data_IF_671683511752
#
_entry.id   IF_671683511752
#
_cell.length_a   1.000
_cell.length_b   1.000
_cell.length_c   1.000
_cell.angle_alpha   90.00
_cell.angle_beta   90.00
_cell.angle_gamma   90.00
#
_symmetry.space_group_name_H-M   'P 1'
#
loop_
_entity.id
_entity.type
_entity.pdbx_description
1 polymer ?
#
# COMPACT_ATOMS: atom_id res chain seq x y z
N UNK A 1 19.45 22.35 -15.71
CA UNK A 1 20.73 22.14 -15.34
C UNK A 1 20.70 22.96 -14.01
N UNK A 2 20.67 24.59 -14.73
CA UNK A 2 20.51 25.55 -13.21
C UNK A 2 18.94 25.36 -12.28
N UNK A 3 18.48 25.29 -12.97
CA UNK A 3 17.14 25.26 -11.43
C UNK A 3 17.43 24.00 -11.01
N UNK A 4 17.45 22.98 -11.49
CA UNK A 4 17.70 21.62 -10.77
C UNK A 4 18.74 21.44 -9.88
N UNK A 5 20.06 22.21 -9.98
CA UNK A 5 21.18 22.44 -9.35
C UNK A 5 20.79 23.48 -8.19
N UNK A 6 20.08 24.69 -8.34
CA UNK A 6 19.36 25.33 -7.45
C UNK A 6 18.57 24.13 -6.37
N UNK A 7 17.50 23.57 -6.61
CA UNK A 7 16.98 22.81 -6.25
C UNK A 7 17.54 21.67 -5.44
N UNK A 8 18.78 20.95 -5.98
CA UNK A 8 20.08 19.99 -5.16
C UNK A 8 20.77 21.10 -3.98
N UNK A 9 21.12 22.26 -4.37
CA UNK A 9 21.43 23.26 -3.43
C UNK A 9 20.29 23.32 -2.38
N UNK A 10 19.14 23.74 -2.32
CA UNK A 10 17.94 23.76 -1.43
C UNK A 10 18.18 22.58 -0.38
N UNK A 11 17.77 21.01 -0.97
CA UNK A 11 18.49 20.12 -0.77
C UNK A 11 19.31 20.03 0.55
N UNK A 12 20.36 20.51 0.55
CA UNK A 12 21.75 20.48 1.04
C UNK A 12 21.81 21.07 2.75
N UNK A 13 20.76 21.86 2.09
CA UNK A 13 20.78 22.86 3.38
C UNK A 13 19.92 22.20 4.10
N UNK A 14 18.80 21.45 3.89
CA UNK A 14 17.72 20.77 4.61
C UNK A 14 18.38 19.30 5.58
N UNK A 15 19.36 18.70 4.60
CA UNK A 15 19.64 17.67 5.37
C UNK A 15 20.84 17.68 6.38
N UNK A 16 21.65 18.95 6.84
CA UNK A 16 22.63 19.02 7.58
C UNK A 16 21.96 18.47 8.91
N UNK A 17 20.44 18.76 9.23
CA UNK A 17 19.68 18.47 10.62
C UNK A 17 19.40 17.07 10.31
N UNK A 18 19.24 16.63 9.43
CA UNK A 18 18.59 15.42 9.56
C UNK A 18 19.35 14.12 10.46
N UNK A 19 18.48 13.44 11.28
CA UNK A 19 18.63 12.55 12.54
C UNK A 19 19.23 10.95 11.34
N UNK A 20 19.32 10.93 10.06
CA UNK A 20 20.07 10.14 9.83
C UNK A 20 21.45 10.46 9.82
N UNK A 21 22.04 11.81 9.58
CA UNK A 21 23.22 11.80 9.73
C UNK A 21 24.02 11.44 11.59
N UNK A 22 23.00 11.63 12.16
CA UNK A 22 23.51 11.66 13.75
C UNK A 22 23.68 10.14 13.95
N UNK A 23 24.84 9.94 14.38
CA UNK A 23 25.08 8.97 14.72
C UNK A 23 24.91 8.62 16.90
N UNK A 24 24.83 7.58 16.89
CA UNK A 24 24.58 7.75 18.78
C UNK A 24 26.41 6.74 19.01
N UNK A 25 26.59 7.72 20.23
CA UNK A 25 27.42 7.46 21.15
C UNK A 25 28.05 6.34 21.45
N UNK A 26 26.97 5.40 21.33
CA UNK A 26 27.68 4.12 21.46
C UNK A 26 28.11 3.50 20.17
N UNK A 27 27.68 3.77 18.92
CA UNK A 27 28.02 3.32 17.76
C UNK A 27 28.87 3.87 17.40
N UNK A 28 29.19 5.41 17.65
CA UNK A 28 30.59 6.01 17.05
C UNK A 28 31.91 5.11 16.86
N UNK A 29 32.11 5.00 18.67
CA UNK A 29 33.80 4.28 18.73
C UNK A 29 33.63 2.67 18.73
N UNK A 30 32.91 1.62 17.98
CA UNK A 30 32.77 0.60 17.73
C UNK A 30 33.82 -0.04 16.60
N UNK A 31 34.45 -1.41 16.66
CA UNK A 31 34.56 -1.34 15.51
C UNK A 31 33.05 -2.48 15.20
N UNK A 32 33.14 -2.43 14.07
CA UNK A 32 32.22 -2.72 13.45
C UNK A 32 31.94 -4.22 12.32
N UNK A 33 31.15 -5.10 12.71
CA UNK A 33 30.96 -6.38 11.59
C UNK A 33 30.17 -5.79 10.49
N UNK A 34 30.76 -5.57 9.47
CA UNK A 34 30.43 -4.61 8.31
C UNK A 34 30.18 -5.71 7.09
N UNK A 35 28.92 -6.16 6.27
CA UNK A 35 28.77 -7.24 5.41
C UNK A 35 29.58 -6.70 4.30
N UNK A 36 29.84 -8.10 3.49
CA UNK A 36 30.51 -8.03 2.36
C UNK A 36 30.19 -7.21 1.29
N UNK A 37 31.11 -6.14 0.32
CA UNK A 37 30.62 -5.69 -0.77
C UNK A 37 29.81 -6.52 -1.94
N UNK A 38 29.07 -6.11 -2.11
CA UNK A 38 28.17 -7.33 -3.14
C UNK A 38 28.35 -6.96 -4.75
N UNK A 39 28.99 -8.27 -5.14
CA UNK A 39 29.70 -8.29 -6.25
C UNK A 39 28.34 -8.08 -7.54
N UNK A 40 28.68 -7.22 -8.81
CA UNK A 40 27.60 -7.15 -9.26
C UNK A 40 27.39 -9.02 -10.34
N UNK A 41 26.09 -8.68 -10.19
CA UNK A 41 25.08 -10.09 -11.53
C UNK A 41 25.11 -9.41 -13.11
N UNK A 42 24.43 -8.09 -12.86
CA UNK A 42 24.25 -7.66 -14.22
C UNK A 42 25.06 -6.91 -14.79
N UNK A 43 25.28 -6.74 -16.41
CA UNK A 43 26.14 -6.85 -17.15
C UNK A 43 25.27 -4.94 -17.61
N UNK A 44 25.31 -4.19 -17.09
CA UNK A 44 24.52 -2.67 -17.58
C UNK A 44 25.19 -1.80 -18.56
N UNK A 45 24.82 -1.39 -19.44
CA UNK A 45 25.36 -0.70 -20.70
C UNK A 45 24.45 0.45 -20.97
N UNK A 46 24.58 1.56 -21.15
CA UNK A 46 24.20 2.87 -21.03
C UNK A 46 24.45 2.90 -22.61
N UNK A 47 23.79 3.57 -23.64
CA UNK A 47 24.11 3.73 -24.98
C UNK A 47 23.80 4.88 -25.51
N UNK A 48 24.13 5.99 -26.17
CA UNK A 48 23.27 6.65 -26.36
C UNK A 48 22.50 6.57 -27.87
N UNK A 49 21.68 6.52 -27.85
CA UNK A 49 21.02 6.33 -28.43
C UNK A 49 19.14 7.38 -28.85
N UNK A 50 19.24 7.79 -29.83
CA UNK A 50 18.30 9.04 -30.43
C UNK A 50 16.72 8.47 -30.51
N UNK A 51 16.90 7.10 -30.35
CA UNK A 51 15.88 6.19 -30.45
C UNK A 51 14.98 5.17 -29.96
N UNK A 52 15.95 5.60 -28.18
CA UNK A 52 15.23 4.93 -27.67
C UNK A 52 13.70 4.17 -27.45
N UNK A 53 13.38 3.10 -27.63
CA UNK A 53 12.06 2.37 -27.13
C UNK A 53 11.11 2.85 -25.91
N UNK A 54 10.17 3.65 -26.09
CA UNK A 54 9.11 3.93 -24.67
C UNK A 54 9.09 2.39 -24.94
N UNK A 55 9.16 2.26 -23.21
CA UNK A 55 8.09 0.91 -22.41
C UNK A 55 6.61 1.40 -22.90
N UNK A 56 6.28 0.64 -24.20
CA UNK A 56 4.49 0.32 -23.65
C UNK A 56 4.60 -0.82 -22.85
N UNK A 57 3.51 -0.45 -21.81
CA UNK A 57 2.92 -1.66 -20.74
C UNK A 57 2.61 -2.78 -21.82
N UNK A 58 3.91 -3.33 -22.17
CA UNK A 58 3.66 -4.74 -23.33
C UNK A 58 2.53 -5.72 -22.61
N UNK A 59 1.51 -5.54 -23.67
CA UNK A 59 0.36 -6.57 -23.24
C UNK A 59 0.63 -8.33 -24.56
N UNK A 60 2.36 -8.27 -24.27
CA UNK A 60 3.18 -9.73 -25.11
C UNK A 60 3.52 -10.69 -24.13
N UNK A 61 3.35 -10.30 -22.60
CA UNK A 61 4.26 -11.06 -21.78
C UNK A 61 3.12 -10.88 -19.89
N UNK A 62 1.94 -10.14 -20.15
CA UNK A 62 1.21 -10.23 -19.10
C UNK A 62 -0.04 -10.84 -19.97
N UNK A 63 -1.12 -11.73 -19.94
CA UNK A 63 -2.29 -11.90 -20.68
C UNK A 63 -3.66 -10.94 -19.39
N UNK A 64 -2.93 -10.86 -18.35
CA UNK A 64 -3.78 -10.40 -17.36
C UNK A 64 -4.10 -8.96 -17.07
N UNK A 65 -2.89 -8.30 -17.68
CA UNK A 65 -3.23 -6.71 -18.25
C UNK A 65 -4.10 -6.28 -18.48
N UNK A 66 -5.49 -5.00 -18.30
CA UNK A 66 -6.09 -4.93 -19.09
C UNK A 66 -6.27 -3.38 -19.10
N UNK A 67 -7.07 -2.82 -19.61
CA UNK A 67 -7.15 -1.24 -20.11
C UNK A 67 -8.27 -0.68 -19.77
N UNK A 68 -8.63 0.24 -18.46
CA UNK A 68 -9.75 0.32 -18.17
C UNK A 68 -10.18 1.76 -18.12
N UNK A 69 -11.19 3.02 -18.75
CA UNK A 69 -11.63 4.22 -18.56
C UNK A 69 -11.86 4.44 -17.04
N UNK A 70 -11.18 5.52 -16.99
CA UNK A 70 -11.35 6.41 -16.05
C UNK A 70 -12.98 7.00 -16.12
N UNK A 71 -14.15 6.51 -15.26
CA UNK A 71 -15.58 6.63 -15.79
C UNK A 71 -15.84 8.45 -14.61
N UNK A 72 -15.58 8.06 -13.61
CA UNK A 72 -16.67 9.27 -12.03
C UNK A 72 -15.07 9.02 -11.10
N UNK A 73 -15.38 10.00 -10.57
CA UNK A 73 -14.63 10.13 -9.36
C UNK A 73 -15.51 11.19 -8.57
N UNK A 74 -14.69 11.20 -7.00
CA UNK A 74 -15.64 11.75 -5.92
C UNK A 74 -15.26 11.68 -4.93
N UNK A 75 -14.55 12.64 -4.18
CA UNK A 75 -14.22 12.78 -2.45
C UNK A 75 -15.61 12.03 -2.04
N UNK A 76 -15.48 11.61 -0.66
CA UNK A 76 -16.31 11.25 0.05
C UNK A 76 -16.23 11.50 1.45
N UNK A 77 -14.91 12.43 1.84
CA UNK A 77 -15.00 12.88 3.31
C UNK A 77 -15.89 14.61 3.01
N UNK A 78 -16.67 15.12 3.91
CA UNK A 78 -16.78 16.21 4.47
C UNK A 78 -15.03 17.01 4.15
N UNK A 79 -15.27 18.29 4.17
CA UNK A 79 -14.25 19.50 4.15
C UNK A 79 -14.36 19.48 5.38
N UNK A 80 -13.01 19.67 5.85
CA UNK A 80 -12.07 19.73 7.12
C UNK A 80 -11.99 18.15 7.83
N UNK A 81 -12.26 17.07 6.53
CA UNK A 81 -11.66 16.02 7.26
C UNK A 81 -10.14 15.81 7.64
N UNK A 82 -9.30 15.00 8.20
CA UNK A 82 -7.38 15.04 7.72
C UNK A 82 -7.09 14.30 7.42
N UNK A 83 -7.78 13.32 7.13
CA UNK A 83 -7.48 12.22 5.27
C UNK A 83 -8.50 12.71 4.44
N UNK A 84 -7.91 12.70 2.72
CA UNK A 84 -8.97 12.92 1.86
C UNK A 84 -9.33 11.16 1.24
N UNK A 85 -10.34 10.63 1.39
CA UNK A 85 -10.74 9.70 0.80
C UNK A 85 -11.49 9.85 -0.36
N UNK A 86 -11.45 8.78 -1.45
CA UNK A 86 -11.82 9.17 -2.89
C UNK A 86 -12.37 8.03 -2.90
N UNK A 87 -13.67 7.83 -4.28
CA UNK A 87 -14.15 6.89 -4.69
C UNK A 87 -13.64 7.16 -6.17
N UNK A 88 -13.21 6.24 -6.98
CA UNK A 88 -13.27 5.76 -8.73
C UNK A 88 -13.98 5.20 -8.81
N UNK A 89 -15.01 5.59 -10.33
CA UNK A 89 -15.35 4.10 -11.21
C UNK A 89 -14.37 4.48 -12.32
N UNK A 90 -14.16 2.98 -12.30
CA UNK A 90 -13.66 2.41 -13.72
C UNK A 90 -14.38 1.64 -14.40
N UNK A 91 -14.05 1.63 -15.55
CA UNK A 91 -15.00 0.73 -17.01
C UNK A 91 -14.62 -0.66 -16.28
N UNK A 92 -15.46 -1.58 -16.81
CA UNK A 92 -15.92 -3.03 -16.75
C UNK A 92 -14.48 -3.99 -16.90
N UNK A 93 -14.13 -4.82 -15.85
CA UNK A 93 -13.43 -6.40 -16.12
C UNK A 93 -14.93 -6.66 -16.03
N UNK A 94 -15.29 -7.73 -17.31
CA UNK A 94 -16.19 -8.85 -17.47
C UNK A 94 -15.89 -9.69 -16.28
N UNK A 95 -16.77 -9.99 -15.76
CA UNK A 95 -16.62 -10.78 -14.51
C UNK A 95 -16.39 -10.86 -13.28
N UNK A 96 -16.62 -9.81 -12.26
CA UNK A 96 -15.94 -9.65 -11.31
C UNK A 96 -16.96 -9.78 -10.17
N UNK A 97 -16.74 -10.47 -8.91
CA UNK A 97 -17.74 -10.59 -7.85
C UNK A 97 -17.43 -9.50 -6.72
N UNK A 98 -18.10 -9.28 -5.59
CA UNK A 98 -18.31 -7.88 -4.89
C UNK A 98 -17.28 -9.11 -3.59
N UNK A 99 -16.13 -8.20 -3.26
CA UNK A 99 -14.89 -8.62 -2.60
C UNK A 99 -14.19 -8.90 -3.41
N UNK A 100 -13.94 -9.39 -4.93
CA UNK A 100 -12.89 -9.27 -5.94
C UNK A 100 -11.95 -7.72 -5.68
N UNK A 101 -10.60 -8.03 -5.87
CA UNK A 101 -9.56 -7.01 -5.57
C UNK A 101 -8.91 -7.05 -6.86
N UNK A 102 -8.46 -5.65 -7.98
CA UNK A 102 -8.05 -4.99 -8.43
C UNK A 102 -6.70 -5.03 -8.33
N UNK A 103 -5.57 -4.99 -9.02
CA UNK A 103 -4.24 -4.34 -9.28
C UNK A 103 -4.12 -3.12 -10.19
N UNK A 104 -3.43 -1.98 -9.69
CA UNK A 104 -3.49 -0.90 -10.80
C UNK A 104 -2.29 -0.41 -11.02
N UNK A 105 -1.39 -0.50 -11.94
CA UNK A 105 -0.03 0.04 -12.71
C UNK A 105 0.05 1.38 -12.38
N UNK A 106 0.89 2.22 -11.89
CA UNK A 106 1.40 3.67 -11.61
C UNK A 106 2.48 3.47 -11.74
N UNK A 107 2.92 4.77 -12.76
CA UNK A 107 4.44 5.24 -12.87
C UNK A 107 4.92 5.69 -11.14
N UNK A 108 6.10 5.67 -11.33
CA UNK A 108 6.67 7.21 -10.17
C UNK A 108 6.67 8.54 -10.67
N UNK A 109 6.50 9.26 -9.76
CA UNK A 109 6.40 10.54 -10.21
C UNK A 109 7.17 11.08 -10.80
N UNK A 110 7.46 11.51 -12.02
CA UNK A 110 7.87 12.23 -13.28
C UNK A 110 9.43 13.53 -11.95
N UNK A 111 8.52 14.05 -11.22
CA UNK A 111 9.59 14.87 -10.52
C UNK A 111 10.94 14.46 -9.57
N UNK A 112 10.55 12.44 -8.93
CA UNK A 112 11.42 12.21 -8.50
C UNK A 112 12.08 11.40 -9.10
N UNK A 113 11.51 10.85 -10.42
CA UNK A 113 12.31 10.65 -11.23
C UNK A 113 13.37 11.33 -12.07
N UNK A 114 13.27 12.65 -12.46
CA UNK A 114 14.34 13.71 -12.54
C UNK A 114 15.23 13.70 -11.51
N UNK A 115 14.68 13.99 -10.43
CA UNK A 115 15.83 14.23 -9.37
C UNK A 115 16.71 13.43 -8.78
N UNK A 116 16.61 12.26 -9.26
CA UNK A 116 16.93 11.20 -9.28
C UNK A 116 18.44 10.79 -10.12
N UNK A 117 17.73 11.17 -11.58
CA UNK A 117 18.54 11.14 -12.63
C UNK A 117 19.52 12.37 -12.04
N UNK A 118 19.44 13.58 -12.04
CA UNK A 118 20.10 14.79 -11.68
C UNK A 118 21.32 13.81 -10.35
N UNK A 119 21.13 13.29 -9.80
CA UNK A 119 21.66 13.12 -8.53
C UNK A 119 22.83 12.03 -8.77
N UNK A 120 22.23 11.36 -9.75
CA UNK A 120 23.44 10.18 -10.18
C UNK A 120 24.30 11.01 -11.86
N UNK A 121 23.57 12.45 -12.53
CA UNK A 121 24.15 12.60 -13.30
C UNK A 121 24.25 11.46 -14.62
N UNK A 122 22.98 11.21 -14.81
CA UNK A 122 22.63 10.22 -15.87
C UNK A 122 21.49 10.84 -16.60
N UNK A 123 21.81 10.68 -18.08
CA UNK A 123 20.84 11.48 -19.11
C UNK A 123 20.04 10.56 -18.75
N UNK A 124 18.46 10.73 -18.95
CA UNK A 124 17.31 9.91 -19.26
C UNK A 124 16.90 9.24 -20.51
N UNK A 125 17.44 9.79 -21.75
CA UNK A 125 17.47 8.96 -22.62
C UNK A 125 18.57 8.03 -23.68
N UNK A 126 19.35 7.94 -22.38
CA UNK A 126 20.70 7.05 -22.98
C UNK A 126 19.47 5.73 -23.12
N UNK A 127 19.67 4.46 -23.60
CA UNK A 127 19.47 3.07 -23.32
C UNK A 127 20.35 2.44 -22.48
N UNK A 128 19.64 1.68 -22.02
CA UNK A 128 19.92 0.85 -20.81
C UNK A 128 19.91 -0.29 -21.44
N UNK A 129 20.69 -1.02 -21.58
CA UNK A 129 21.17 -2.85 -22.16
C UNK A 129 21.06 -3.43 -20.90
N UNK A 130 20.74 -4.61 -20.34
CA UNK A 130 20.92 -5.15 -19.37
C UNK A 130 20.89 -6.36 -19.61
N UNK A 131 21.92 -7.22 -19.85
CA UNK A 131 22.70 -8.53 -19.29
C UNK A 131 23.03 -9.37 -18.12
N UNK A 132 22.87 -10.61 -18.01
CA UNK A 132 23.33 -11.29 -16.95
C UNK A 132 24.81 -11.60 -17.12
N UNK A 133 25.79 -11.27 -15.98
CA UNK A 133 26.93 -11.81 -15.98
C UNK A 133 27.08 -13.10 -15.34
N UNK A 134 26.52 -13.93 -14.45
CA UNK A 134 26.54 -14.96 -13.60
C UNK A 134 25.07 -16.02 -13.64
N UNK A 135 24.49 -15.23 -12.71
CA UNK A 135 22.76 -15.05 -12.60
C UNK A 135 21.87 -14.76 -13.42
N UNK A 136 20.48 -15.75 -13.43
CA UNK A 136 19.44 -15.68 -14.73
C UNK A 136 19.13 -13.89 -14.44
N UNK A 137 18.84 -12.75 -15.25
CA UNK A 137 18.79 -11.64 -15.48
C UNK A 137 17.35 -11.76 -14.72
N UNK A 138 17.02 -10.83 -13.76
CA UNK A 138 15.15 -10.83 -13.18
C UNK A 138 14.24 -10.63 -14.12
N UNK A 139 13.38 -11.37 -14.49
CA UNK A 139 11.96 -11.61 -15.44
C UNK A 139 11.98 -10.19 -15.49
N UNK A 140 11.39 -9.19 -14.47
CA UNK A 140 10.69 -7.97 -14.66
C UNK A 140 11.87 -6.86 -15.48
N UNK A 141 13.05 -7.10 -15.48
CA UNK A 141 13.91 -6.41 -16.16
C UNK A 141 13.77 -6.27 -17.97
N UNK A 142 13.43 -5.38 -18.73
CA UNK A 142 13.33 -5.58 -19.79
C UNK A 142 14.36 -6.57 -20.72
N UNK A 143 13.90 -7.37 -21.63
CA UNK A 143 15.06 -8.10 -22.61
C UNK A 143 16.04 -6.86 -23.69
N UNK A 144 15.10 -6.42 -24.15
CA UNK A 144 15.41 -5.38 -25.30
C UNK A 144 16.11 -4.49 -24.54
N UNK A 145 17.00 -3.00 -25.00
CA UNK A 145 17.24 -1.89 -24.55
C UNK A 145 16.57 -0.53 -24.25
N UNK A 146 16.15 -0.48 -23.28
CA UNK A 146 15.31 0.85 -22.83
C UNK A 146 15.72 1.90 -22.51
N UNK A 147 14.81 3.11 -22.19
CA UNK A 147 15.62 4.52 -21.93
C UNK A 147 15.92 4.16 -20.13
N UNK A 148 16.67 4.93 -19.91
CA UNK A 148 17.27 5.10 -18.24
C UNK A 148 15.84 5.98 -17.66
N UNK A 149 14.83 6.50 -17.79
CA UNK A 149 13.87 7.29 -17.68
C UNK A 149 12.45 6.54 -17.39
N UNK A 150 12.91 5.32 -18.67
CA UNK A 150 11.12 4.69 -18.61
C UNK A 150 11.65 3.51 -17.70
N UNK A 151 12.57 3.06 -17.64
CA UNK A 151 13.22 2.22 -16.41
C UNK A 151 12.74 2.88 -14.57
N UNK A 152 13.22 3.96 -14.59
CA UNK A 152 13.06 4.50 -13.67
C UNK A 152 11.78 4.77 -13.14
N UNK A 153 11.18 5.21 -13.65
CA UNK A 153 9.56 5.71 -13.94
C UNK A 153 8.73 4.33 -13.74
N UNK A 154 8.94 3.04 -14.62
CA UNK A 154 8.00 2.03 -14.77
C UNK A 154 7.95 1.00 -14.15
N UNK A 155 9.48 0.49 -14.43
CA UNK A 155 10.01 -0.87 -14.04
C UNK A 155 10.55 -1.03 -12.72
N UNK A 156 11.37 0.30 -11.78
CA UNK A 156 11.98 -0.33 -10.70
C UNK A 156 11.28 1.02 -9.99
N UNK A 157 11.54 0.20 -8.41
CA UNK A 157 10.72 1.23 -7.22
C UNK A 157 11.46 1.93 -6.70
N UNK A 158 11.75 3.53 -6.71
CA UNK A 158 12.81 4.19 -6.26
C UNK A 158 12.15 4.75 -4.91
N UNK A 159 11.49 4.40 -4.13
CA UNK A 159 10.57 4.45 -2.86
C UNK A 159 10.99 3.42 -1.97
N UNK A 160 11.05 2.28 -2.33
CA UNK A 160 11.44 0.92 -1.36
C UNK A 160 13.01 0.93 -0.42
N UNK A 161 12.63 1.20 0.62
CA UNK A 161 13.80 1.72 1.58
C UNK A 161 14.73 0.51 1.14
N UNK A 162 16.03 1.12 0.88
CA UNK A 162 17.44 0.55 0.68
C UNK A 162 17.86 -0.85 1.83
N UNK A 163 18.05 -2.17 0.67
CA UNK A 163 18.32 -3.18 2.01
C UNK A 163 19.54 -2.83 2.49
N UNK A 164 20.34 -3.46 3.53
CA UNK A 164 21.79 -3.28 3.80
C UNK A 164 22.62 -3.34 3.36
N UNK A 165 22.68 -4.21 1.97
CA UNK A 165 23.63 -4.06 0.88
C UNK A 165 24.30 -2.96 0.20
N UNK A 166 22.79 -2.30 0.00
CA UNK A 166 22.52 -0.94 -1.24
C UNK A 166 23.32 0.19 -0.23
N UNK A 167 23.05 0.17 1.42
CA UNK A 167 23.76 0.86 1.88
C UNK A 167 24.83 0.57 1.97
N UNK A 168 25.55 -0.67 2.18
CA UNK A 168 27.23 -1.27 2.18
C UNK A 168 27.73 -0.21 0.55
N UNK A 169 26.81 -0.26 -0.34
CA UNK A 169 27.86 0.18 -1.79
C UNK A 169 27.42 1.47 -1.12
N UNK A 170 26.69 2.29 -0.89
CA UNK A 170 26.70 3.42 -0.73
C UNK A 170 27.98 3.90 0.22
N UNK A 171 27.97 3.43 1.06
CA UNK A 171 29.40 3.42 1.95
C UNK A 171 31.27 3.23 1.07
N UNK A 172 31.23 2.48 0.58
CA UNK A 172 32.06 2.68 -0.98
C UNK A 172 31.91 3.10 -1.73
N UNK A 173 30.98 4.07 -2.10
CA UNK A 173 31.23 5.20 -3.27
C UNK A 173 30.95 6.49 -2.65
N UNK A 174 30.96 6.71 -0.96
CA UNK A 174 30.85 7.88 -0.45
C UNK A 174 33.01 8.22 -0.58
N UNK A 175 33.00 9.28 -0.89
CA UNK A 175 33.57 10.34 -0.54
C UNK A 175 34.73 11.02 1.09
N UNK A 176 33.39 11.41 1.89
CA UNK A 176 33.50 11.41 2.52
C UNK A 176 33.87 10.71 4.01
N UNK A 177 34.65 10.93 4.76
CA UNK A 177 34.79 9.61 5.92
C UNK A 177 33.80 9.58 6.99
N UNK A 178 33.80 10.43 7.16
CA UNK A 178 32.34 10.51 8.17
C UNK A 178 31.01 10.09 7.83
N UNK A 179 30.24 10.33 6.54
CA UNK A 179 29.04 9.56 5.74
C UNK A 179 29.05 8.81 5.51
N UNK A 180 30.45 7.90 5.11
CA UNK A 180 30.87 6.44 5.15
C UNK A 180 30.94 5.73 6.13
N UNK A 181 31.09 6.13 7.17
CA UNK A 181 31.52 5.73 8.68
C UNK A 181 29.96 5.77 9.30
N UNK A 182 29.11 6.27 9.10
CA UNK A 182 27.63 6.45 9.38
C UNK A 182 27.21 5.31 8.54
N UNK A 183 27.04 5.39 6.89
CA UNK A 183 26.70 4.49 5.92
C UNK A 183 27.03 2.88 6.77
N UNK A 184 28.32 3.09 7.32
CA UNK A 184 28.64 1.43 7.63
C UNK A 184 28.40 1.59 9.34
N UNK A 185 27.86 2.22 9.96
CA UNK A 185 27.59 2.06 11.05
C UNK A 185 25.61 1.24 10.38
N UNK A 186 24.70 1.93 9.82
CA UNK A 186 23.46 1.49 9.65
C UNK A 186 23.74 0.24 8.56
N UNK A 187 24.89 0.24 7.77
CA UNK A 187 24.84 -1.40 7.18
C UNK A 187 25.20 -2.58 8.05
N UNK A 188 26.00 -2.62 9.51
CA UNK A 188 26.83 -3.22 10.20
C UNK A 188 25.50 -4.16 10.70
N UNK A 189 25.96 -5.44 11.63
CA UNK A 189 25.31 -5.64 12.39
C UNK A 189 25.28 -4.96 13.64
N UNK A 190 25.77 -4.54 14.16
CA UNK A 190 25.78 -3.41 15.09
C UNK A 190 24.93 -2.42 15.47
N UNK A 191 24.68 -1.72 13.81
CA UNK A 191 23.70 -0.68 13.77
C UNK A 191 22.40 -1.56 13.08
N UNK A 192 21.88 -2.53 13.55
CA UNK A 192 20.79 -3.12 13.25
C UNK A 192 19.09 -2.60 13.54
N UNK A 193 19.39 -1.58 14.88
CA UNK A 193 18.02 -0.96 15.52
C UNK A 193 18.01 0.05 15.03
N UNK A 194 19.06 0.68 14.71
CA UNK A 194 19.20 1.92 13.95
C UNK A 194 18.52 2.01 12.45
N UNK A 195 19.20 1.22 11.92
CA UNK A 195 18.89 0.87 10.44
C UNK A 195 17.29 0.35 10.41
N UNK A 196 16.43 0.03 11.40
CA UNK A 196 14.99 -0.34 11.51
C UNK A 196 14.54 0.86 11.94
N UNK A 197 14.78 1.94 12.90
CA UNK A 197 14.18 3.02 13.15
C UNK A 197 14.39 4.31 12.23
N UNK A 198 15.54 4.02 11.43
CA UNK A 198 15.91 5.84 10.98
C UNK A 198 15.34 5.58 9.29
N UNK A 199 15.93 3.72 9.14
CA UNK A 199 15.23 4.12 7.39
C UNK A 199 14.36 2.50 6.94
N UNK A 200 14.11 1.62 7.76
CA UNK A 200 13.34 0.67 7.73
C UNK A 200 12.21 1.02 7.78
N UNK A 201 11.60 1.37 9.22
CA UNK A 201 10.11 2.04 9.99
C UNK A 201 9.88 2.81 9.16
N UNK A 202 10.46 4.60 8.82
CA UNK A 202 10.28 5.94 8.49
C UNK A 202 9.86 5.41 7.11
N UNK A 203 10.41 4.88 5.95
CA UNK A 203 9.88 4.04 4.66
C UNK A 203 11.50 5.22 3.67
N UNK A 204 12.50 5.76 4.60
CA UNK A 204 13.61 6.37 3.68
C UNK A 204 13.79 5.92 2.40
N UNK A 205 13.71 6.08 1.50
CA UNK A 205 14.10 6.14 -0.20
C UNK A 205 15.55 5.87 -0.37
N UNK A 206 16.27 5.44 -1.56
CA UNK A 206 17.43 5.65 -1.89
C UNK A 206 17.87 7.14 -2.10
N UNK A 207 16.73 7.89 -2.84
CA UNK A 207 16.83 8.89 -3.05
C UNK A 207 17.19 9.89 -1.64
N UNK A 208 16.61 9.69 -0.45
CA UNK A 208 16.57 10.26 0.63
C UNK A 208 18.28 10.03 1.14
N UNK A 209 18.54 9.03 1.12
CA UNK A 209 19.94 8.77 1.07
C UNK A 209 21.15 9.61 0.37
N UNK A 210 20.52 9.40 -0.71
CA UNK A 210 21.83 10.68 -1.67
C UNK A 210 21.54 11.47 -1.70
N UNK A 211 20.44 12.40 -1.25
CA UNK A 211 20.33 13.91 -1.07
C UNK A 211 21.26 14.27 0.45
N UNK A 212 20.17 12.96 1.16
CA UNK A 212 20.89 13.51 2.22
C UNK A 212 22.93 13.22 2.82
N UNK A 213 23.05 12.66 1.94
CA UNK A 213 25.27 12.32 1.90
C UNK A 213 25.58 12.14 0.33
N UNK A 214 25.65 13.45 0.41
CA UNK A 214 26.02 14.01 -0.64
C UNK A 214 27.62 13.76 -1.30
N UNK A 215 28.08 13.27 -0.46
CA UNK A 215 29.65 12.44 -0.67
C UNK A 215 29.46 11.29 -1.69
N UNK A 216 28.39 10.81 -2.16
CA UNK A 216 27.91 9.13 -2.86
C UNK A 216 28.40 9.64 -4.14
N UNK A 217 28.83 9.31 -4.73
CA UNK A 217 29.27 9.30 -6.20
C UNK A 217 28.67 7.47 -6.64
N UNK A 218 27.70 6.75 -7.02
CA UNK A 218 27.69 5.66 -7.20
C UNK A 218 27.18 6.01 -8.71
N UNK A 219 27.58 4.80 -9.38
CA UNK A 219 27.18 4.84 -10.98
C UNK A 219 25.79 4.32 -11.02
N UNK A 220 24.85 4.46 -12.11
CA UNK A 220 23.56 4.40 -12.20
C UNK A 220 23.41 2.66 -12.64
N UNK A 221 24.70 2.28 -13.36
CA UNK A 221 24.57 0.60 -13.37
C UNK A 221 24.00 0.30 -12.44
N UNK A 222 25.08 0.17 -11.43
CA UNK A 222 25.13 -0.62 -9.61
C UNK A 222 23.95 -0.18 -8.91
N UNK A 223 23.57 1.12 -8.78
CA UNK A 223 22.19 1.37 -8.18
C UNK A 223 21.07 0.58 -8.78
N UNK A 224 21.02 1.02 -10.34
CA UNK A 224 20.24 -0.38 -10.72
C UNK A 224 19.75 -1.92 -10.21
N UNK A 225 20.92 -2.83 -9.86
CA UNK A 225 20.89 -4.06 -9.74
C UNK A 225 20.20 -4.13 -8.16
N UNK A 226 19.89 -2.86 -7.21
CA UNK A 226 19.35 -3.12 -6.27
C UNK A 226 18.07 -2.66 -6.51
N UNK A 227 17.80 -1.82 -6.79
CA UNK A 227 16.51 -1.50 -6.95
C UNK A 227 14.92 -2.55 -7.44
N UNK A 228 14.51 -2.98 -6.70
CA UNK A 228 13.19 -3.88 -6.83
C UNK A 228 12.46 -3.42 -8.10
N UNK A 229 11.76 -4.42 -8.12
CA UNK A 229 10.66 -4.42 -9.15
C UNK A 229 9.29 -3.13 -8.50
N UNK A 230 9.31 -2.31 -9.29
CA UNK A 230 7.95 -1.68 -9.70
C UNK A 230 6.55 -2.51 -9.22
N UNK A 231 5.96 -2.13 -8.16
CA UNK A 231 4.55 -3.36 -7.86
C UNK A 231 3.49 -2.47 -8.33
N UNK A 232 2.72 -3.09 -8.88
CA UNK A 232 1.02 -2.74 -8.81
C UNK A 232 0.60 -2.52 -7.45
N UNK A 233 -0.36 -1.94 -7.10
CA UNK A 233 -1.17 -1.31 -5.72
C UNK A 233 -2.48 -2.01 -6.26
N UNK A 234 -2.91 -3.21 -5.26
CA UNK A 234 -4.12 -3.65 -4.73
C UNK A 234 -5.23 -2.67 -4.24
N UNK A 235 -5.93 -3.07 -4.78
CA UNK A 235 -7.62 -2.01 -4.06
C UNK A 235 -8.80 -3.22 -4.08
N UNK A 236 -9.65 -3.48 -3.08
CA UNK A 236 -10.73 -3.91 -3.04
C UNK A 236 -11.86 -3.30 -3.71
N UNK A 237 -12.98 -4.08 -4.78
CA UNK A 237 -13.61 -3.59 -5.41
C UNK A 237 -15.05 -3.31 -4.58
N UNK A 238 -15.40 -1.85 -4.75
CA UNK A 238 -16.67 -1.25 -3.84
C UNK A 238 -17.82 -1.03 -4.17
N UNK A 239 -18.44 -2.37 -5.27
CA UNK A 239 -19.34 -1.72 -5.96
C UNK A 239 -20.01 -3.38 -5.96
N UNK A 240 -21.05 -3.58 -6.48
CA UNK A 240 -21.57 -4.99 -7.14
C UNK A 240 -21.73 -4.92 -8.64
N UNK A 241 -21.35 -6.33 -8.79
CA UNK A 241 -21.85 -6.45 -10.60
C UNK A 241 -23.28 -6.67 -10.64
N UNK A 242 -23.90 -6.66 -10.05
CA UNK A 242 -25.72 -6.11 -10.55
C UNK A 242 -25.91 -4.82 -10.32
N UNK A 243 -25.24 -3.70 -10.03
CA UNK A 243 -25.34 -2.73 -9.67
C UNK A 243 -24.97 -1.94 -10.86
N UNK A 244 -23.90 -2.32 -11.39
CA UNK A 244 -23.34 -2.03 -12.90
C UNK A 244 -22.72 -2.92 -13.43
N UNK A 245 -22.83 -3.45 -14.65
CA UNK A 245 -22.46 -4.51 -15.59
C UNK A 245 -21.32 -4.13 -16.64
N UNK A 246 -20.97 -2.79 -16.31
CA UNK A 246 -19.77 -1.87 -17.20
C UNK A 246 -18.97 -1.09 -16.35
N UNK A 247 -19.39 -1.07 -15.39
CA UNK A 247 -18.01 -0.56 -14.68
C UNK A 247 -18.42 -0.96 -13.01
N UNK A 248 -17.15 -0.64 -12.18
CA UNK A 248 -17.11 -0.66 -10.66
C UNK A 248 -15.93 0.16 -10.14
N UNK A 249 -16.58 0.21 -8.78
CA UNK A 249 -15.76 1.47 -8.07
C UNK A 249 -14.73 0.50 -7.11
N UNK A 250 -14.06 1.73 -6.66
CA UNK A 250 -12.72 1.43 -5.75
C UNK A 250 -12.46 2.89 -4.92
N UNK A 251 -12.59 2.26 -3.58
CA UNK A 251 -12.33 3.33 -2.71
C UNK A 251 -11.08 3.07 -2.11
N UNK A 252 -10.40 4.58 -1.95
CA UNK A 252 -9.14 4.24 -1.14
C UNK A 252 -9.05 6.42 -0.26
N UNK A 253 -7.93 6.28 0.72
CA UNK A 253 -7.85 6.99 1.30
C UNK A 253 -6.13 7.60 0.82
N UNK A 254 -5.91 9.13 -0.08
CA UNK A 254 -4.74 9.62 0.29
C UNK A 254 -3.51 9.48 0.88
N UNK A 255 -2.62 9.06 0.96
CA UNK A 255 -1.86 8.45 1.59
C UNK A 255 -0.18 9.72 1.81
N UNK A 256 -0.75 10.74 3.09
CA UNK A 256 0.60 11.76 3.02
C UNK A 256 1.55 11.34 4.16
N UNK A 257 2.77 11.22 3.22
CA UNK A 257 3.99 11.18 3.82
C UNK A 257 4.70 11.82 4.37
N UNK A 258 4.81 13.05 5.32
CA UNK A 258 5.62 14.12 5.80
C UNK A 258 7.33 13.90 6.00
N UNK A 259 7.93 15.28 5.40
CA UNK A 259 9.37 15.51 6.10
C UNK A 259 9.63 14.37 7.71
N UNK A 260 10.87 14.26 7.35
CA UNK A 260 11.11 13.37 8.58
C UNK A 260 11.50 12.55 9.03
N UNK A 261 12.30 12.38 10.29
CA UNK A 261 12.70 10.91 10.46
C UNK A 261 13.54 10.43 9.29
N UNK A 262 14.76 10.97 8.65
CA UNK A 262 15.76 10.75 7.14
C UNK A 262 14.69 11.42 6.30
N UNK A 263 13.50 11.37 6.09
CA UNK A 263 13.27 12.07 4.57
C UNK A 263 13.45 12.86 4.41
N UNK A 264 13.42 13.76 3.25
CA UNK A 264 14.20 15.11 2.83
C UNK A 264 12.92 15.79 2.44
N UNK A 265 11.96 14.94 1.47
CA UNK A 265 10.59 15.86 1.15
C UNK A 265 9.08 15.11 1.79
N UNK A 266 8.45 16.01 1.40
CA UNK A 266 6.88 15.71 2.06
C UNK A 266 6.60 14.96 0.36
N UNK A 267 5.76 13.84 0.51
CA UNK A 267 5.38 12.96 -0.83
C UNK A 267 4.15 12.72 -0.18
N UNK A 268 3.35 12.15 -1.06
CA UNK A 268 2.16 10.98 -1.23
C UNK A 268 2.39 10.02 -1.32
N UNK A 269 1.41 8.88 -1.10
CA UNK A 269 1.98 7.55 -1.54
C UNK A 269 1.63 7.29 -2.95
N UNK A 270 2.43 6.22 -3.38
CA UNK A 270 2.52 6.34 -4.91
C UNK A 270 1.68 6.38 -5.67
N UNK A 271 0.50 4.87 -5.84
CA UNK A 271 -0.47 5.07 -6.85
C UNK A 271 -1.81 6.30 -5.83
N UNK A 272 -2.16 6.67 -4.96
CA UNK A 272 -3.07 7.34 -4.41
C UNK A 272 -2.49 8.72 -4.71
N UNK A 273 -1.38 9.26 -4.89
CA UNK A 273 -1.08 10.37 -5.19
C UNK A 273 -1.12 10.53 -6.40
N UNK A 274 -0.52 9.67 -6.93
CA UNK A 274 -0.70 9.53 -9.19
C UNK A 274 -2.04 10.30 -9.33
N UNK A 275 -2.85 8.90 -8.32
CA UNK A 275 -4.61 9.32 -8.72
C UNK A 275 -4.83 11.49 -8.43
N UNK A 276 -4.45 11.57 -7.29
CA UNK A 276 -4.80 12.70 -6.71
C UNK A 276 -4.10 14.01 -7.67
N UNK A 277 -2.60 14.10 -7.92
CA UNK A 277 -1.83 14.94 -8.34
C UNK A 277 -1.84 14.84 -10.07
N UNK A 278 -1.91 13.44 -10.42
CA UNK A 278 -1.69 13.05 -12.34
C UNK A 278 -3.21 12.97 -12.84
N UNK A 279 -3.83 12.10 -11.81
CA UNK A 279 -5.10 11.34 -12.78
C UNK A 279 -6.31 12.58 -12.81
N UNK A 280 -6.50 12.57 -11.17
CA UNK A 280 -8.09 13.83 -11.01
C UNK A 280 -8.11 15.31 -12.22
N UNK A 281 -6.75 15.37 -11.94
CA UNK A 281 -6.81 17.47 -12.50
C UNK A 281 -6.31 17.25 -14.20
N UNK A 282 -6.03 16.12 -14.51
CA UNK A 282 -4.92 15.83 -15.55
C UNK A 282 -6.39 15.32 -16.82
N UNK A 283 -6.76 14.55 -16.23
CA UNK A 283 -7.87 13.23 -16.94
C UNK A 283 -9.08 13.87 -16.91
N UNK A 284 -9.56 14.02 -18.03
CA UNK A 284 -10.81 14.10 -18.16
C UNK A 284 -11.86 12.30 -18.38
N UNK A 285 -12.58 12.11 -17.69
CA UNK A 285 -14.03 10.92 -17.83
C UNK A 285 -13.15 10.32 -19.50
N UNK A 286 -12.70 9.30 -19.42
CA UNK A 286 -12.46 8.26 -20.51
C UNK A 286 -10.79 8.34 -20.89
N UNK A 287 -10.44 8.86 -19.87
CA UNK A 287 -8.68 8.01 -19.56
C UNK A 287 -8.19 6.96 -19.53
N UNK A 288 -7.45 5.99 -19.69
CA UNK A 288 -7.68 5.20 -19.84
C UNK A 288 -6.12 4.97 -18.98
N UNK A 289 -6.40 3.74 -18.15
CA UNK A 289 -5.41 2.96 -16.78
C UNK A 289 -5.34 1.59 -17.27
N UNK A 290 -4.14 1.24 -16.61
CA UNK A 290 -4.17 -0.35 -16.73
C UNK A 290 -4.07 -1.15 -15.20
N UNK A 291 -4.65 -2.10 -15.24
CA UNK A 291 -5.53 -2.84 -14.08
C UNK A 291 -4.49 -4.42 -14.35
N UNK A 292 -4.58 -5.09 -13.58
CA UNK A 292 -4.97 -6.32 -13.42
C UNK A 292 -5.50 -7.09 -12.53
N UNK A 293 -6.24 -8.23 -12.15
CA UNK A 293 -7.36 -8.88 -12.01
C UNK A 293 -5.95 -9.64 -10.60
N UNK A 294 -6.59 -9.81 -9.74
CA UNK A 294 -5.78 -10.21 -8.71
C UNK A 294 -6.12 -12.01 -8.44
N UNK A 295 -5.43 -12.66 -8.93
CA UNK A 295 -5.51 -14.38 -9.01
C UNK A 295 -6.16 -14.62 -7.48
N UNK A 296 -7.04 -15.73 -7.34
CA UNK A 296 -7.21 -16.48 -6.13
C UNK A 296 -8.05 -15.84 -5.14
N UNK A 297 -8.79 -14.71 -5.34
CA UNK A 297 -9.76 -13.89 -4.33
C UNK A 297 -10.64 -14.91 -3.69
N UNK A 298 -10.83 -14.95 -2.73
CA UNK A 298 -11.66 -15.90 -1.60
C UNK A 298 -12.33 -14.83 -0.82
N UNK A 299 -12.34 -13.82 -1.19
CA UNK A 299 -13.34 -12.79 0.02
C UNK A 299 -14.46 -12.26 -0.70
N UNK A 300 -15.36 -13.66 -0.89
CA UNK A 300 -16.54 -13.29 -1.49
C UNK A 300 -17.76 -13.75 -0.61
N UNK A 301 -19.21 -13.11 -0.94
CA UNK A 301 -19.77 -13.83 -0.65
C UNK A 301 -20.38 -15.44 -1.09
N UNK A 302 -20.85 -16.40 0.41
CA UNK A 302 -21.23 -17.31 -0.02
C UNK A 302 -22.38 -17.99 -0.63
N UNK A 303 -22.42 -18.99 -1.64
CA UNK A 303 -23.72 -18.99 -2.35
C UNK A 303 -25.04 -19.50 -1.62
N UNK A 304 -24.53 -20.08 -0.27
CA UNK A 304 -25.63 -20.46 1.17
C UNK A 304 -26.04 -18.74 1.78
N UNK A 305 -26.96 -18.81 1.92
CA UNK A 305 -27.97 -17.82 2.86
C UNK A 305 -27.29 -17.65 4.27
N UNK A 306 -26.25 -18.18 4.76
CA UNK A 306 -25.91 -17.87 6.13
C UNK A 306 -25.60 -16.49 6.62
N UNK A 307 -25.74 -16.27 7.99
CA UNK A 307 -25.95 -14.98 8.09
C UNK A 307 -24.17 -14.04 8.03
N UNK A 308 -23.72 -13.39 7.90
CA UNK A 308 -22.58 -12.38 7.12
C UNK A 308 -22.26 -11.57 8.47
N UNK A 309 -21.16 -10.93 8.95
CA UNK A 309 -20.71 -10.43 9.92
C UNK A 309 -19.26 -9.63 9.54
N UNK A 310 -19.62 -8.51 9.22
CA UNK A 310 -18.64 -7.71 8.54
C UNK A 310 -17.84 -6.42 9.13
N UNK A 311 -16.55 -6.86 9.10
CA UNK A 311 -15.82 -5.70 10.07
C UNK A 311 -14.73 -4.75 9.60
N UNK A 312 -15.25 -3.65 9.14
CA UNK A 312 -14.76 -2.82 7.54
C UNK A 312 -14.63 -1.04 8.40
N UNK A 313 -13.70 -0.62 9.37
CA UNK A 313 -13.65 0.55 9.36
C UNK A 313 -12.49 1.24 8.62
N UNK A 314 -13.40 2.52 8.59
CA UNK A 314 -12.92 3.63 6.99
C UNK A 314 -13.42 2.89 5.89
N UNK A 315 -11.44 3.21 4.82
CA UNK A 315 -12.01 2.49 3.93
C UNK A 315 -12.06 0.81 3.65
N UNK A 316 -12.05 0.29 5.43
CA UNK A 316 -12.09 -1.52 4.91
C UNK A 316 -13.32 -1.55 4.58
N UNK A 317 -14.60 -0.55 4.98
CA UNK A 317 -16.21 -0.85 4.23
C UNK A 317 -16.15 -1.24 2.75
N UNK A 318 -14.92 -1.15 1.80
CA UNK A 318 -15.07 -1.35 0.55
C UNK A 318 -15.61 -2.06 0.11
N UNK A 319 -15.39 -3.60 0.29
CA UNK A 319 -15.83 -4.67 0.10
C UNK A 319 -17.46 -5.18 0.60
N UNK A 320 -17.66 -4.71 1.58
CA UNK A 320 -18.75 -4.80 2.36
C UNK A 320 -19.50 -3.78 1.73
N UNK A 321 -19.54 -2.78 1.30
CA UNK A 321 -20.19 -1.85 0.23
C UNK A 321 -21.01 -2.64 -1.04
N UNK A 322 -19.86 -3.45 -1.82
CA UNK A 322 -19.78 -4.72 -2.85
C UNK A 322 -21.09 -5.43 -2.48
N UNK A 323 -20.69 -6.10 -1.37
CA UNK A 323 -21.69 -7.29 -0.63
C UNK A 323 -23.38 -6.42 -0.13
N UNK A 324 -23.57 -5.58 0.15
CA UNK A 324 -24.31 -5.21 0.26
C UNK A 324 -25.57 -4.57 -0.61
N UNK A 325 -24.47 -4.04 -1.73
CA UNK A 325 -25.25 -3.64 -2.96
C UNK A 325 -26.02 -4.68 -3.98
N UNK A 326 -25.01 -5.75 -3.56
CA UNK A 326 -25.36 -7.48 -4.29
C UNK A 326 -27.20 -7.80 -3.14
N UNK A 327 -26.80 -8.24 -2.11
CA UNK A 327 -27.76 -8.45 -1.25
C UNK A 327 -29.07 -7.66 -1.32
N UNK A 328 -28.93 -6.67 -1.56
CA UNK A 328 -29.90 -5.80 -2.07
C UNK A 328 -30.47 -5.64 -3.24
N UNK A 329 -30.27 -5.92 -4.03
CA UNK A 329 -30.41 -6.10 -5.57
C UNK A 329 -30.95 -7.28 -5.98
N UNK A 330 -29.78 -8.75 -5.12
CA UNK A 330 -30.65 -9.82 -5.36
C UNK A 330 -31.60 -10.13 -4.71
N UNK A 331 -32.32 -9.37 -3.83
CA UNK A 331 -33.21 -9.59 -2.33
C UNK A 331 -32.99 -10.39 -1.63
N UNK A 332 -31.56 -10.78 -0.84
CA UNK A 332 -31.07 -11.92 -0.31
C UNK A 332 -31.36 -11.40 0.98
N UNK A 333 -32.45 -12.20 1.99
CA UNK A 333 -33.01 -11.82 3.33
C UNK A 333 -32.11 -12.22 4.49
N UNK A 334 -30.89 -12.61 4.14
CA UNK A 334 -29.51 -13.11 5.02
C UNK A 334 -29.62 -12.35 5.86
N UNK A 335 -29.20 -12.59 7.15
CA UNK A 335 -28.97 -12.17 8.26
C UNK A 335 -27.63 -11.27 8.23
N UNK A 336 -27.01 -10.06 8.14
CA UNK A 336 -26.34 -9.05 7.78
C UNK A 336 -25.93 -8.33 9.12
N UNK A 337 -24.39 -8.24 9.39
CA UNK A 337 -24.41 -6.74 10.53
C UNK A 337 -23.02 -6.32 9.79
N UNK A 338 -22.64 -4.84 10.01
CA UNK A 338 -21.65 -4.24 9.54
C UNK A 338 -21.27 -3.64 10.63
N UNK A 339 -19.87 -3.86 11.08
CA UNK A 339 -19.08 -3.10 12.20
C UNK A 339 -18.48 -1.91 11.16
N UNK A 340 -18.82 -0.57 11.44
CA UNK A 340 -18.07 0.44 10.33
C UNK A 340 -17.22 1.41 11.85
N UNK A 341 -16.81 2.00 11.82
CA UNK A 341 -15.64 3.02 12.49
C UNK A 341 -14.85 3.99 11.40
N UNK A 342 -14.99 5.48 11.71
CA UNK A 342 -14.25 6.21 11.60
C UNK A 342 -13.97 7.17 12.56
N UNK A 343 -13.17 8.13 12.11
CA UNK A 343 -12.94 9.52 13.29
C UNK A 343 -14.12 10.10 14.07
N UNK A 344 -14.84 10.94 13.08
CA UNK A 344 -15.88 11.67 13.32
C UNK A 344 -16.92 11.75 12.12
N UNK A 345 -18.44 11.64 13.10
CA UNK A 345 -19.74 11.50 12.37
C UNK A 345 -20.10 12.11 11.26
N UNK A 346 -19.45 13.54 11.45
CA UNK A 346 -19.61 14.55 10.70
C UNK A 346 -18.38 14.78 9.45
N UNK A 347 -17.65 13.99 9.59
CA UNK A 347 -16.47 14.22 8.70
C UNK A 347 -15.84 12.92 7.86
N UNK A 348 -15.87 12.35 8.38
CA UNK A 348 -15.39 10.86 8.04
C UNK A 348 -15.85 9.07 7.65
N UNK A 349 -17.61 9.93 8.10
CA UNK A 349 -18.85 8.83 7.84
C UNK A 349 -18.64 8.33 6.18
N UNK A 350 -17.78 7.93 5.63
CA UNK A 350 -18.15 7.64 3.88
C UNK A 350 -19.15 6.76 4.09
N UNK A 351 -20.17 7.19 3.17
CA UNK A 351 -21.40 5.98 2.48
C UNK A 351 -21.99 5.95 3.70
N UNK A 352 -22.40 6.88 4.60
CA UNK A 352 -23.46 7.24 5.62
C UNK A 352 -24.59 6.82 5.52
N UNK A 353 -25.53 7.86 4.25
CA UNK A 353 -26.65 7.53 3.36
C UNK A 353 -27.32 6.06 2.62
N UNK A 354 -26.27 5.19 2.38
CA UNK A 354 -26.68 4.53 1.54
C UNK A 354 -26.41 3.63 2.85
N UNK A 355 -25.43 3.60 3.84
CA UNK A 355 -25.11 2.07 4.48
C UNK A 355 -26.05 2.52 5.47
N UNK A 356 -27.18 3.74 6.22
CA UNK A 356 -28.06 3.89 6.82
C UNK A 356 -29.42 2.98 6.30
N UNK A 357 -29.34 3.85 4.76
CA UNK A 357 -30.38 2.92 3.95
C UNK A 357 -30.58 1.17 4.10
N UNK A 358 -29.41 0.84 3.81
CA UNK A 358 -30.36 -0.73 3.69
C UNK A 358 -30.10 -1.10 5.01
N UNK A 359 -30.20 -0.56 6.02
CA UNK A 359 -30.70 -0.32 7.42
C UNK A 359 -32.47 -0.67 7.45
N UNK A 360 -32.92 0.42 6.91
CA UNK A 360 -33.94 0.72 6.70
C UNK A 360 -34.90 -0.04 5.71
N UNK A 361 -34.04 -0.49 4.67
CA UNK A 361 -34.52 -1.37 3.71
C UNK A 361 -34.28 -3.17 4.31
N UNK A 362 -34.00 -3.36 5.09
CA UNK A 362 -33.80 -4.64 5.58
C UNK A 362 -32.81 -5.36 4.79
N UNK A 363 -31.92 -5.14 4.29
CA UNK A 363 -30.56 -5.33 3.96
C UNK A 363 -29.60 -5.74 4.42
N UNK A 364 -29.27 -4.80 5.98
CA UNK A 364 -28.61 -4.65 7.40
C UNK A 364 -29.19 -4.66 7.99
N UNK A 365 -29.14 -6.16 9.14
CA UNK A 365 -29.71 -6.36 10.29
C UNK A 365 -29.49 -5.45 11.31
N UNK A 366 -27.77 -5.37 11.36
CA UNK A 366 -27.31 -4.02 12.47
C UNK A 366 -26.28 -3.46 11.61
N UNK A 367 -26.73 -2.14 12.09
CA UNK A 367 -25.20 -1.10 11.58
C UNK A 367 -24.62 -0.73 12.97
N UNK A 368 -23.80 -1.27 13.63
CA UNK A 368 -22.77 -0.24 14.44
C UNK A 368 -21.65 0.10 14.44
N UNK A 369 -21.64 1.62 14.79
CA UNK A 369 -20.64 2.27 14.54
C UNK A 369 -19.44 3.12 15.44
N UNK A 370 -18.81 3.16 15.20
CA UNK A 370 -17.32 3.81 16.20
C UNK A 370 -16.90 5.12 15.58
N UNK A 371 -17.02 6.32 16.65
CA UNK A 371 -16.57 7.31 16.48
C UNK A 371 -15.33 7.49 17.33
N UNK A 372 -13.72 7.15 16.65
CA UNK A 372 -12.86 7.37 17.65
C UNK A 372 -12.51 8.40 18.65
N UNK A 373 -12.90 9.50 17.55
CA UNK A 373 -12.62 11.04 18.01
C UNK A 373 -13.26 12.06 18.99
N UNK A 374 -14.88 10.92 19.27
CA UNK A 374 -16.14 11.95 19.58
C UNK A 374 -16.00 10.98 20.89
N UNK A 375 -16.33 12.30 22.16
CA UNK A 375 -16.83 11.30 23.12
C UNK A 375 -18.00 10.37 23.06
N UNK A 376 -18.24 9.02 23.70
CA UNK A 376 -19.39 8.53 23.79
C UNK A 376 -19.55 8.05 25.04
N UNK A 377 -20.39 8.18 25.34
CA UNK A 377 -21.04 7.64 26.65
C UNK A 377 -21.04 6.37 27.07
N UNK A 378 -20.74 5.77 26.22
CA UNK A 378 -20.57 4.09 26.08
C UNK A 378 -19.40 3.58 25.98
N UNK A 379 -18.76 4.34 25.96
CA UNK A 379 -17.01 4.55 25.42
C UNK A 379 -16.75 3.46 24.27
N UNK A 380 -17.21 3.66 23.23
CA UNK A 380 -17.25 2.57 22.17
C UNK A 380 -16.50 3.19 21.08
N UNK A 381 -15.40 3.17 21.08
CA UNK A 381 -14.34 4.22 20.09
C UNK A 381 -13.73 3.54 19.18
N UNK A 382 -13.72 1.90 19.32
CA UNK A 382 -13.30 1.42 17.96
C UNK A 382 -14.75 0.27 17.38
N UNK A 383 -14.06 -0.54 16.31
CA UNK A 383 -15.47 -1.83 16.28
C UNK A 383 -14.56 -2.73 17.42
N UNK A 384 -13.66 -3.20 17.68
CA UNK A 384 -13.67 -3.69 18.16
C UNK A 384 -14.61 -3.65 20.11
N UNK A 385 -15.05 -2.57 20.26
CA UNK A 385 -15.61 -2.38 21.24
C UNK A 385 -16.78 -2.18 21.10
N UNK A 386 -17.46 -2.76 19.92
CA UNK A 386 -19.06 -2.83 19.37
C UNK A 386 -18.85 -4.33 19.50
N UNK A 387 -17.62 -5.13 18.85
CA UNK A 387 -17.56 -6.75 19.41
C UNK A 387 -17.92 -7.21 20.59
N UNK A 388 -17.27 -6.72 21.27
CA UNK A 388 -17.47 -7.02 22.60
C UNK A 388 -18.75 -6.67 23.28
N UNK A 389 -19.53 -5.60 22.93
CA UNK A 389 -20.99 -5.10 23.46
C UNK A 389 -22.05 -6.04 23.13
N UNK A 390 -21.56 -6.32 21.72
CA UNK A 390 -22.70 -7.13 21.05
C UNK A 390 -21.99 -8.60 20.73
N UNK A 391 -20.92 -9.30 21.67
CA UNK A 391 -20.36 -10.85 21.81
C UNK A 391 -21.60 -11.96 21.48
N UNK A 392 -22.70 -11.79 21.97
CA UNK A 392 -23.22 -12.97 22.36
C UNK A 392 -24.47 -13.06 21.04
N UNK A 393 -24.44 -12.31 19.94
CA UNK A 393 -24.93 -11.65 19.23
C UNK A 393 -24.17 -12.77 18.00
N UNK A 394 -22.89 -11.70 17.60
CA UNK A 394 -21.99 -12.09 16.80
C UNK A 394 -21.65 -13.79 17.10
N UNK A 395 -21.54 -13.83 18.20
CA UNK A 395 -20.82 -15.71 18.22
C UNK A 395 -22.43 -16.72 18.32
N UNK A 396 -23.59 -16.08 18.46
CA UNK A 396 -24.86 -16.80 18.01
C UNK A 396 -24.97 -17.17 16.45
N UNK A 397 -24.39 -15.73 15.48
CA UNK A 397 -24.98 -16.44 14.33
C UNK A 397 -23.74 -16.59 14.11
N UNK A 398 -22.51 -16.99 14.48
CA UNK A 398 -21.44 -17.02 13.87
C UNK A 398 -21.23 -18.83 13.85
N UNK A 399 -21.73 -19.63 15.26
CA UNK A 399 -21.35 -20.49 15.79
C UNK A 399 -22.98 -21.54 15.41
N UNK A 400 -24.00 -21.03 15.76
CA UNK A 400 -25.38 -21.68 15.82
C UNK A 400 -25.86 -21.28 14.68
N UNK A 401 -25.42 -20.18 13.48
CA UNK A 401 -26.13 -20.51 12.63
C UNK A 401 -25.54 -20.13 11.25
N UNK A 402 -24.31 -20.79 11.49
CA UNK A 402 -23.07 -21.33 10.49
C UNK A 402 -22.81 -19.98 10.09
N UNK A 403 -22.49 -18.85 10.62
CA UNK A 403 -22.47 -17.63 9.89
C UNK A 403 -20.86 -16.79 9.60
N UNK A 404 -20.62 -16.28 8.58
CA UNK A 404 -19.14 -16.15 8.10
C UNK A 404 -18.85 -14.52 8.83
N UNK A 405 -17.63 -14.30 9.36
CA UNK A 405 -17.21 -13.65 9.90
C UNK A 405 -15.96 -12.82 8.85
N UNK A 406 -16.22 -11.74 8.12
CA UNK A 406 -15.33 -10.93 7.01
C UNK A 406 -14.35 -9.80 8.18
N UNK A 407 -13.25 -9.73 8.22
CA UNK A 407 -12.46 -8.57 8.39
C UNK A 407 -11.99 -7.89 7.22
N UNK A 408 -12.29 -6.35 7.22
CA UNK A 408 -11.26 -5.80 5.86
C UNK A 408 -11.10 -4.73 6.56
N UNK A 409 -9.62 -4.35 6.11
CA UNK A 409 -9.19 -2.42 6.28
C UNK A 409 -7.29 -2.60 7.00
N UNK A 410 -6.94 -2.18 7.62
CA UNK A 410 -5.46 -2.45 8.33
C UNK A 410 -4.92 -3.37 8.94
N UNK A 411 -3.74 -4.28 8.05
CA UNK A 411 -3.53 -5.19 8.63
C UNK A 411 -2.81 -5.40 9.92
N UNK A 412 -1.82 -4.24 10.38
CA UNK A 412 -0.71 -4.06 11.17
C UNK A 412 -1.52 -4.10 12.98
N UNK A 413 -2.76 -3.09 12.89
CA UNK A 413 -3.25 -2.65 14.54
C UNK A 413 -4.64 -3.65 13.77
N UNK A 414 -5.37 -3.45 12.77
CA UNK A 414 -7.19 -3.19 13.30
C UNK A 414 -7.16 -4.69 12.96
N UNK A 415 -6.71 -5.50 12.47
CA UNK A 415 -6.86 -7.08 12.17
C UNK A 415 -6.81 -7.96 12.99
N UNK A 416 -5.43 -7.46 13.87
CA UNK A 416 -5.15 -7.94 14.86
C UNK A 416 -5.76 -7.89 16.00
N UNK A 417 -6.11 -6.37 16.33
CA UNK A 417 -6.83 -6.05 17.85
C UNK A 417 -8.55 -6.85 17.48
N UNK A 418 -8.84 -6.99 16.19
CA UNK A 418 -10.47 -7.60 15.85
C UNK A 418 -10.07 -8.91 16.53
N UNK A 419 -9.40 -10.00 16.56
CA UNK A 419 -8.78 -11.33 16.60
C UNK A 419 -8.60 -11.39 17.35
N UNK A 420 -7.94 -11.01 18.29
CA UNK A 420 -7.56 -10.99 19.85
C UNK A 420 -8.93 -10.69 20.65
N UNK A 421 -9.78 -9.31 20.33
CA UNK A 421 -11.27 -9.65 20.85
C UNK A 421 -12.07 -10.65 20.36
N UNK A 422 -12.14 -11.07 19.16
CA UNK A 422 -13.07 -12.25 19.02
C UNK A 422 -12.36 -13.22 19.69
N UNK A 423 -11.38 -13.95 19.60
CA UNK A 423 -10.84 -15.37 20.63
C UNK A 423 -11.47 -14.83 21.83
N UNK A 424 -10.97 -13.81 22.44
CA UNK A 424 -11.29 -13.44 24.28
C UNK A 424 -12.74 -13.57 24.29
N UNK A 425 -13.71 -12.89 23.30
CA UNK A 425 -15.04 -13.38 23.41
C UNK A 425 -15.64 -14.75 23.55
N UNK A 426 -14.80 -15.60 22.38
CA UNK A 426 -14.75 -17.01 22.56
C UNK A 426 -14.65 -17.16 23.60
N UNK A 427 -13.62 -17.51 24.49
CA UNK A 427 -13.15 -17.91 25.48
C UNK A 427 -14.16 -18.13 26.90
N UNK A 428 -15.07 -16.76 26.93
CA UNK A 428 -14.92 -16.36 27.77
C UNK A 428 -16.48 -16.95 27.52
N UNK A 429 -17.12 -16.84 26.40
CA UNK A 429 -18.64 -17.57 26.36
C UNK A 429 -18.91 -18.84 26.03
N UNK A 430 -17.45 -19.64 25.67
CA UNK A 430 -17.76 -20.97 25.98
C UNK A 430 -16.96 -21.59 27.12
N UNK A 431 -16.56 -20.72 28.01
CA UNK A 431 -15.62 -21.02 29.24
C UNK A 431 -14.75 -21.99 28.81
N UNK A 432 -13.88 -21.91 27.93
CA UNK A 432 -12.24 -22.54 27.61
C UNK A 432 -11.34 -21.81 27.73
N UNK A 433 -9.83 -22.12 27.15
CA UNK A 433 -8.65 -21.52 27.47
C UNK A 433 -8.43 -20.45 26.33
N UNK A 434 -7.63 -19.63 26.37
CA UNK A 434 -7.12 -18.99 25.73
C UNK A 434 -6.85 -19.73 24.44
N UNK A 435 -5.90 -20.76 24.61
CA UNK A 435 -5.53 -21.52 23.46
C UNK A 435 -6.27 -22.42 22.74
N UNK A 436 -7.29 -22.84 23.54
CA UNK A 436 -8.51 -23.58 23.14
C UNK A 436 -9.53 -22.55 22.11
N UNK A 437 -9.43 -21.47 22.56
CA UNK A 437 -9.89 -20.25 21.79
C UNK A 437 -9.90 -19.95 20.28
N UNK A 438 -7.93 -19.77 20.69
CA UNK A 438 -7.42 -19.51 19.42
C UNK A 438 -7.10 -20.62 18.10
N UNK A 439 -7.18 -21.79 18.46
CA UNK A 439 -7.24 -22.98 18.10
C UNK A 439 -9.30 -22.69 17.26
N UNK A 440 -10.30 -22.78 17.54
CA UNK A 440 -11.28 -22.52 17.61
C UNK A 440 -11.35 -21.19 16.11
N UNK A 441 -10.84 -20.26 16.32
CA UNK A 441 -10.37 -18.88 15.25
C UNK A 441 -9.71 -19.41 14.53
N UNK A 442 -8.22 -20.39 14.10
CA UNK A 442 -8.08 -20.93 13.20
C UNK A 442 -8.94 -22.35 12.47
N UNK A 443 -9.59 -22.58 13.17
CA UNK A 443 -10.67 -23.88 12.32
C UNK A 443 -11.12 -22.95 11.46
N UNK A 444 -11.94 -21.63 12.27
CA UNK A 444 -12.77 -21.01 11.30
C UNK A 444 -12.53 -20.27 10.06
N UNK A 445 -10.55 -20.06 10.10
CA UNK A 445 -10.13 -19.94 9.00
C UNK A 445 -10.15 -20.82 7.87
N UNK A 446 -9.47 -21.88 8.31
CA UNK A 446 -9.70 -23.57 7.85
C UNK A 446 -10.74 -23.61 6.76
N UNK A 447 -11.85 -23.49 7.48
CA UNK A 447 -13.38 -23.81 7.06
C UNK A 447 -13.81 -22.95 6.14
N UNK A 448 -13.02 -21.45 6.19
CA UNK A 448 -13.38 -20.26 5.37
C UNK A 448 -15.43 -19.68 6.22
N UNK A 449 -14.81 -19.77 7.23
CA UNK A 449 -15.82 -19.00 8.01
C UNK A 449 -15.36 -18.16 8.92
N UNK A 450 -14.00 -17.57 8.90
CA UNK A 450 -13.03 -16.53 9.32
C UNK A 450 -12.24 -15.76 7.88
N UNK A 451 -12.65 -14.74 7.21
CA UNK A 451 -12.10 -14.26 5.87
C UNK A 451 -11.29 -13.52 6.56
N UNK A 452 -10.60 -12.57 5.92
CA UNK A 452 -9.72 -11.47 5.91
C UNK A 452 -8.78 -10.73 4.83
N UNK A 453 -9.14 -9.58 4.66
CA UNK A 453 -8.56 -8.70 3.25
C UNK A 453 -8.00 -7.52 3.72
N UNK A 454 -7.01 -7.83 3.91
CA UNK A 454 -6.03 -6.92 4.97
C UNK A 454 -4.82 -6.53 3.99
N UNK A 455 -4.30 -4.99 4.31
CA UNK A 455 -3.91 -4.32 3.11
C UNK A 455 -2.69 -2.94 4.53
#
# INVERSE_FOLDING_TARGET
MRAMDDLLKGFNDLTLESDLKKTSSSLSNLDLNIPSCPKSNLKVQLVSNKYASSLELDRGKDPSLLQVPLIKFRPLNREGALKRTLEITLGALPDFLPGDAISIICPNPEEEVNLLMARLDVDGNMECKISAISKKKPEYLPSDGVSVKELLMKVLDIRNPPKKQLLRLFAEYASNETEKRRLQELCSKQGANEYLSFIREPGVSPLDILLTFSSISIPFEILLEHLPRLTPRAYSIASSYLSSKTCFDIVFTVVDIPVGKGRVFSRKGLCTGWFEDHVLPNKSPGSLLYISSRPNNKFHLKNDTCPIIMVGPGTGVAPFRGFLQHLNLSKDERKSILLFGCRNRNLDYIYREELEGFGEQGTLTHLWTSFSRESSEDNVKYVQDNIRLHQKEILSLLFQEDGVFYVCGDARNMAKDVNEVLTSCIAQSLDISEMEAKKKVMDLMVDKKYLVDVW
#
